data_IF_062980069821
#
_entry.id   IF_062980069821
#
_cell.length_a   1.000
_cell.length_b   1.000
_cell.length_c   1.000
_cell.angle_alpha   90.00
_cell.angle_beta   90.00
_cell.angle_gamma   90.00
#
_symmetry.space_group_name_H-M   'P 1'
#
loop_
_entity.id
_entity.type
_entity.pdbx_description
1 polymer ?
#
# COMPACT_ATOMS: atom_id res chain seq x y z
N UNK A 1 6.53 -21.31 -26.96
CA UNK A 1 5.36 -22.00 -26.24
C UNK A 1 5.41 -21.40 -24.50
N UNK A 2 5.94 -21.64 -24.19
CA UNK A 2 6.85 -21.39 -22.86
C UNK A 2 6.06 -20.50 -22.13
N UNK A 3 6.22 -18.64 -22.87
CA UNK A 3 5.50 -18.13 -22.01
C UNK A 3 3.93 -17.66 -21.90
N UNK A 4 3.40 -18.64 -22.84
CA UNK A 4 1.63 -18.42 -22.67
C UNK A 4 1.05 -19.90 -21.43
N UNK A 5 1.90 -21.06 -21.70
CA UNK A 5 1.93 -22.13 -20.11
C UNK A 5 1.95 -21.09 -18.98
N UNK A 6 3.25 -20.59 -18.91
CA UNK A 6 3.35 -20.19 -17.45
C UNK A 6 1.97 -18.56 -16.95
N UNK A 7 1.44 -17.38 -18.61
CA UNK A 7 0.95 -17.24 -18.07
C UNK A 7 -0.82 -17.88 -17.75
N UNK A 8 -1.40 -18.83 -18.19
CA UNK A 8 -2.58 -19.67 -18.12
C UNK A 8 -1.93 -20.37 -16.77
N UNK A 9 -0.92 -20.77 -15.79
CA UNK A 9 -0.71 -21.37 -14.60
C UNK A 9 -1.23 -20.01 -13.64
N UNK A 10 -0.22 -18.78 -13.60
CA UNK A 10 -0.71 -18.08 -13.18
C UNK A 10 -2.24 -17.24 -13.13
N UNK A 11 -2.77 -17.23 -14.09
CA UNK A 11 -4.06 -16.99 -14.40
C UNK A 11 -5.03 -18.16 -13.25
N UNK A 12 -4.94 -19.37 -13.33
CA UNK A 12 -5.37 -20.75 -12.84
C UNK A 12 -5.33 -20.03 -11.49
N UNK A 13 -3.77 -19.98 -10.69
CA UNK A 13 -3.53 -19.35 -9.72
C UNK A 13 -4.19 -18.53 -8.67
N UNK A 14 -4.34 -17.37 -9.84
CA UNK A 14 -4.97 -16.24 -9.07
C UNK A 14 -6.59 -16.33 -9.09
N UNK A 15 -7.17 -17.31 -10.42
CA UNK A 15 -8.54 -17.54 -10.17
C UNK A 15 -8.87 -18.72 -8.61
N UNK A 16 -8.11 -19.59 -8.40
CA UNK A 16 -7.70 -20.02 -7.08
C UNK A 16 -8.28 -19.34 -5.68
N UNK A 17 -7.19 -18.24 -5.91
CA UNK A 17 -7.35 -17.28 -4.68
C UNK A 17 -8.21 -16.67 -4.56
N UNK A 18 -8.98 -15.96 -5.43
CA UNK A 18 -10.17 -15.40 -5.47
C UNK A 18 -11.56 -15.98 -5.97
N UNK A 19 -11.58 -17.21 -6.86
CA UNK A 19 -12.50 -18.16 -6.92
C UNK A 19 -12.31 -19.75 -6.42
N UNK A 20 -11.95 -20.01 -5.39
CA UNK A 20 -11.93 -21.66 -5.11
C UNK A 20 -12.12 -22.40 -5.85
N UNK A 21 -13.69 -22.46 -6.17
CA UNK A 21 -14.40 -23.26 -6.53
C UNK A 21 -14.15 -23.60 -8.68
N UNK A 22 -13.56 -22.31 -9.43
CA UNK A 22 -13.43 -22.82 -10.77
C UNK A 22 -14.62 -22.45 -11.44
N UNK A 23 -15.66 -22.53 -11.06
CA UNK A 23 -16.91 -21.92 -12.44
C UNK A 23 -17.43 -20.99 -12.40
N UNK A 24 -16.40 -19.73 -11.79
CA UNK A 24 -17.05 -18.59 -12.09
C UNK A 24 -16.26 -17.59 -13.59
N UNK A 25 -17.19 -17.57 -14.45
CA UNK A 25 -16.80 -16.58 -15.67
C UNK A 25 -15.75 -15.92 -15.52
N UNK A 26 -14.26 -16.79 -16.59
CA UNK A 26 -13.28 -15.83 -16.59
C UNK A 26 -12.62 -14.53 -16.73
N UNK A 27 -13.61 -13.84 -17.08
CA UNK A 27 -13.77 -12.61 -17.45
C UNK A 27 -14.16 -11.55 -16.30
N UNK A 28 -15.20 -12.35 -15.01
CA UNK A 28 -15.79 -12.04 -14.34
C UNK A 28 -14.66 -12.11 -13.01
N UNK A 29 -14.23 -13.43 -12.72
CA UNK A 29 -12.98 -13.15 -11.79
C UNK A 29 -12.16 -12.29 -12.14
N UNK A 30 -11.61 -12.32 -13.01
CA UNK A 30 -10.36 -11.26 -13.28
C UNK A 30 -10.69 -9.79 -13.18
N UNK A 31 -12.13 -9.35 -13.47
CA UNK A 31 -12.51 -8.48 -12.98
C UNK A 31 -12.55 -7.78 -11.74
N UNK A 32 -13.11 -9.15 -10.88
CA UNK A 32 -13.20 -8.80 -9.12
C UNK A 32 -11.76 -8.75 -9.17
N UNK A 33 -10.73 -9.60 -9.24
CA UNK A 33 -9.39 -9.85 -8.60
C UNK A 33 -8.73 -8.43 -9.19
N UNK A 34 -9.31 -7.59 -10.23
CA UNK A 34 -8.62 -6.40 -9.97
C UNK A 34 -9.15 -5.52 -9.55
N UNK A 35 -10.26 -5.55 -9.29
CA UNK A 35 -11.62 -4.31 -8.45
C UNK A 35 -10.56 -4.94 -6.53
N UNK A 36 -10.32 -5.89 -6.87
CA UNK A 36 -9.69 -6.38 -4.90
C UNK A 36 -8.75 -5.63 -4.72
N UNK A 37 -7.62 -5.75 -6.10
CA UNK A 37 -5.89 -5.51 -5.80
C UNK A 37 -6.03 -3.80 -5.90
N UNK A 38 -6.66 -3.42 -6.25
CA UNK A 38 -7.11 -1.84 -6.54
C UNK A 38 -7.43 -1.43 -5.16
N UNK A 39 -8.85 -1.96 -4.64
CA UNK A 39 -9.18 -1.82 -3.10
C UNK A 39 -8.03 -1.64 -2.03
N UNK A 40 -7.54 -3.23 -2.16
CA UNK A 40 -6.52 -2.43 -0.90
C UNK A 40 -4.98 -2.40 -1.40
N UNK A 41 -4.47 -1.70 -2.99
CA UNK A 41 -3.63 -0.58 -3.30
C UNK A 41 -4.47 1.04 -2.48
N UNK A 42 -5.45 1.11 -2.42
CA UNK A 42 -6.08 2.62 -2.17
C UNK A 42 -6.13 2.77 -0.32
N UNK A 43 -6.11 1.00 0.23
CA UNK A 43 -5.93 1.36 1.45
C UNK A 43 -4.59 1.44 2.35
N UNK A 44 -3.74 0.82 1.31
CA UNK A 44 -2.44 1.05 1.74
C UNK A 44 -1.77 2.71 2.73
N UNK A 45 -2.15 3.88 1.43
CA UNK A 45 -1.90 4.92 2.10
C UNK A 45 -2.88 5.41 3.24
N UNK A 46 -3.98 4.90 3.49
CA UNK A 46 -4.69 4.69 4.79
C UNK A 46 -4.38 4.47 6.05
N UNK A 47 -3.57 3.18 5.81
CA UNK A 47 -2.84 3.03 6.83
C UNK A 47 -1.19 3.31 7.23
N UNK A 48 -0.57 3.60 6.12
CA UNK A 48 0.26 4.72 6.18
C UNK A 48 0.15 5.99 6.69
N UNK A 49 -0.57 6.46 6.54
CA UNK A 49 -0.80 7.81 6.80
C UNK A 49 -0.57 8.53 8.39
N UNK A 50 -1.03 7.44 9.34
CA UNK A 50 -0.27 7.89 10.46
C UNK A 50 0.83 7.73 11.12
N UNK A 51 1.54 6.71 10.56
CA UNK A 51 3.08 6.74 10.67
C UNK A 51 4.15 7.74 9.75
N UNK A 52 2.98 8.03 8.55
CA UNK A 52 3.81 9.22 7.88
C UNK A 52 4.07 10.41 8.04
N UNK A 53 2.88 11.23 8.83
CA UNK A 53 2.50 12.01 9.88
C UNK A 53 3.15 12.47 10.92
N UNK A 54 3.61 11.53 12.06
CA UNK A 54 4.20 11.03 12.67
C UNK A 54 5.89 11.20 12.85
N UNK A 55 6.10 11.69 11.40
CA UNK A 55 7.82 12.49 11.48
C UNK A 55 8.03 13.17 12.51
N UNK A 56 8.83 12.91 13.71
CA UNK A 56 8.93 14.26 14.69
C UNK A 56 9.69 14.62 14.13
N UNK A 57 9.22 16.02 13.25
CA UNK A 57 10.12 17.46 12.56
C UNK A 57 10.66 17.23 14.44
N UNK A 58 12.26 16.83 14.08
CA UNK A 58 13.22 17.54 15.08
C UNK A 58 12.84 19.12 15.26
N UNK A 59 12.59 19.47 16.80
CA UNK A 59 12.57 20.89 16.82
C UNK A 59 14.34 20.81 17.68
N UNK A 60 14.85 20.57 16.79
CA UNK A 60 16.47 20.72 16.56
C UNK A 60 16.17 22.23 16.19
N UNK A 61 16.12 23.02 16.94
CA UNK A 61 16.35 24.47 16.53
C UNK A 61 16.28 24.93 18.29
N UNK A 62 17.95 24.46 18.36
CA UNK A 62 18.99 24.62 20.01
C UNK A 62 18.79 26.38 19.98
N UNK A 63 18.66 26.22 21.48
CA UNK A 63 19.21 27.63 22.11
C UNK A 63 19.58 29.13 21.35
N UNK A 64 18.69 30.13 21.75
CA UNK A 64 18.93 31.23 21.67
C UNK A 64 19.12 31.43 23.55
N UNK A 65 20.52 31.49 23.61
CA UNK A 65 21.18 31.99 24.93
C UNK A 65 20.46 32.84 25.52
N UNK A 66 19.95 32.34 27.08
CA UNK A 66 19.81 34.13 27.96
C UNK A 66 20.70 34.93 28.22
N UNK A 67 21.80 35.20 27.85
CA UNK A 67 22.57 36.45 27.95
C UNK A 67 22.02 37.98 27.18
N UNK A 68 20.94 38.20 27.54
CA UNK A 68 20.46 39.91 27.58
C UNK A 68 19.83 40.29 28.92
N UNK A 69 21.23 39.31 29.94
CA UNK A 69 21.00 39.92 31.49
C UNK A 69 21.27 41.70 31.45
N UNK A 70 19.89 42.67 30.82
CA UNK A 70 19.95 43.88 31.00
C UNK A 70 19.68 44.65 31.96
N UNK A 71 19.94 44.22 33.50
CA UNK A 71 20.09 44.23 34.91
C UNK A 71 20.44 45.82 34.50
N UNK A 72 20.69 47.34 33.81
CA UNK A 72 21.30 48.47 34.12
C UNK A 72 20.27 49.17 34.99
#
# INVERSE_FOLDING_TARGET
>A
MQRKEKLGERIAALQQLVSPFGKTDTTSVLHEAIGYIRFLHDQVPVLCSPYLESSPSSYHQNQHDPSSNTWR
#
